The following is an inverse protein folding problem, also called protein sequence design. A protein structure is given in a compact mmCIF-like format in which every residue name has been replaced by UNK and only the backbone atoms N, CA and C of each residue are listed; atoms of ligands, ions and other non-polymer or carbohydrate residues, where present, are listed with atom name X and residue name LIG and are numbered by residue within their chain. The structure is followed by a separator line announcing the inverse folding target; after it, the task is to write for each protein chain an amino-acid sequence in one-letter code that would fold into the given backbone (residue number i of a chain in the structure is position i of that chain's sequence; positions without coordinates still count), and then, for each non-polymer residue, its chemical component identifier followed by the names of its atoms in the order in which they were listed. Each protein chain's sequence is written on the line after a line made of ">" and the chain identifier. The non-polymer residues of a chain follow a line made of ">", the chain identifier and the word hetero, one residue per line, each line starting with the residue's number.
data_IF_952014601776
#
_entry.id   IF_952014601776
#
_cell.length_a   1.000
_cell.length_b   1.000
_cell.length_c   1.000
_cell.angle_alpha   90.00
_cell.angle_beta   90.00
_cell.angle_gamma   90.00
#
_symmetry.space_group_name_H-M   'P 1'
#
loop_
_entity.id
_entity.type
_entity.pdbx_description
1 polymer ?
#
# COMPACT_ATOMS: atom_id res chain seq x y z
N UNK A 1 8.74 29.03 13.97
CA UNK A 1 8.59 27.69 13.31
C UNK A 1 6.85 27.70 13.10
N UNK A 2 6.42 27.73 12.43
CA UNK A 2 5.03 27.18 12.27
C UNK A 2 4.82 26.01 11.69
N UNK A 3 3.29 25.84 12.11
CA UNK A 3 3.33 24.15 11.80
C UNK A 3 3.88 23.53 10.44
N UNK A 4 3.30 24.10 9.39
CA UNK A 4 3.19 24.31 7.86
C UNK A 4 5.09 23.62 7.43
N UNK A 5 5.50 24.86 8.41
CA UNK A 5 7.14 24.60 8.05
C UNK A 5 8.23 23.56 8.87
N UNK A 6 7.35 23.06 9.93
CA UNK A 6 7.89 21.76 10.65
C UNK A 6 7.59 20.77 9.66
N UNK A 7 5.95 20.78 9.40
CA UNK A 7 5.92 19.37 8.41
C UNK A 7 6.76 19.77 7.01
N UNK A 8 7.65 20.82 6.36
CA UNK A 8 8.08 20.47 5.57
C UNK A 8 9.50 20.01 5.87
N UNK A 9 9.66 20.63 7.34
CA UNK A 9 11.00 19.55 7.57
C UNK A 9 11.32 18.30 8.00
N UNK A 10 9.76 17.95 8.48
CA UNK A 10 9.35 16.27 8.45
C UNK A 10 9.38 15.87 7.33
N UNK A 11 9.48 16.40 5.92
CA UNK A 11 9.13 16.03 4.67
C UNK A 11 10.39 15.63 4.17
N UNK A 12 11.37 16.87 4.84
CA UNK A 12 12.56 16.20 4.48
C UNK A 12 13.68 15.12 4.98
N UNK A 13 12.85 15.13 6.05
CA UNK A 13 13.76 13.74 7.31
C UNK A 13 13.40 12.77 6.32
N UNK A 14 12.21 12.54 6.02
CA UNK A 14 11.48 11.46 5.28
C UNK A 14 11.93 11.09 4.05
N UNK A 15 12.83 11.85 3.08
CA UNK A 15 13.29 11.98 2.41
C UNK A 15 14.98 11.82 2.19
N UNK A 16 15.39 11.88 3.14
CA UNK A 16 16.56 11.45 3.94
C UNK A 16 16.86 10.07 4.80
N UNK A 17 15.71 9.29 4.72
CA UNK A 17 15.54 8.11 5.61
C UNK A 17 15.74 7.32 4.78
N UNK A 18 16.52 6.11 5.15
CA UNK A 18 16.93 4.74 4.77
C UNK A 18 16.03 4.16 4.05
N UNK A 19 14.87 3.94 4.31
CA UNK A 19 13.53 3.41 4.36
C UNK A 19 13.17 3.99 3.07
N UNK A 20 13.13 5.38 2.53
CA UNK A 20 13.17 6.09 1.22
C UNK A 20 13.70 5.54 0.47
N UNK A 21 15.15 5.61 0.89
CA UNK A 21 15.76 4.73 -0.20
C UNK A 21 15.53 3.74 -1.02
N UNK A 22 14.89 2.79 -0.30
CA UNK A 22 15.20 1.57 -0.56
C UNK A 22 14.02 1.76 -1.55
N UNK A 23 12.78 2.07 -0.45
CA UNK A 23 12.14 1.93 -1.31
C UNK A 23 12.19 2.63 -2.89
N UNK A 24 12.59 3.88 -3.25
CA UNK A 24 12.70 4.40 -4.88
C UNK A 24 13.92 3.10 -5.30
N UNK A 25 14.77 2.82 -4.55
CA UNK A 25 15.81 1.41 -5.75
C UNK A 25 14.52 0.58 -5.66
N UNK A 26 14.04 -0.21 -4.86
CA UNK A 26 13.29 -0.98 -5.28
C UNK A 26 11.96 -0.88 -6.19
N UNK A 27 11.93 -0.03 -6.41
CA UNK A 27 10.77 1.20 -7.10
C UNK A 27 11.05 1.03 -9.00
N UNK A 28 12.48 1.43 -9.09
CA UNK A 28 13.16 1.16 -9.85
C UNK A 28 13.40 0.16 -10.79
N UNK A 29 14.48 -0.68 -9.83
CA UNK A 29 14.27 -2.51 -10.01
C UNK A 29 12.26 -2.92 -10.70
N UNK A 30 12.16 -2.84 -9.97
CA UNK A 30 10.45 -2.95 -10.78
C UNK A 30 9.88 -2.59 -11.98
N UNK A 31 9.98 -1.35 -12.10
CA UNK A 31 9.65 -0.39 -13.42
C UNK A 31 10.88 -1.30 -14.12
N UNK A 32 12.05 -1.39 -14.53
CA UNK A 32 12.83 -1.81 -15.01
C UNK A 32 12.49 -3.45 -15.57
N UNK A 33 11.73 -4.42 -14.36
CA UNK A 33 11.42 -5.75 -14.91
C UNK A 33 10.54 -5.82 -15.96
N UNK A 34 11.01 -5.67 -17.52
CA UNK A 34 9.93 -5.53 -18.35
C UNK A 34 8.93 -7.19 -18.29
N UNK A 35 9.45 -8.20 -17.88
CA UNK A 35 8.31 -9.39 -17.83
C UNK A 35 7.67 -8.70 -16.65
N UNK A 36 7.88 -8.50 -15.23
CA UNK A 36 6.95 -7.75 -14.38
C UNK A 36 6.14 -7.07 -14.71
N UNK A 37 6.63 -5.88 -15.71
CA UNK A 37 5.52 -4.62 -15.96
C UNK A 37 4.92 -5.48 -16.96
N UNK A 38 5.03 -6.24 -17.79
CA UNK A 38 4.14 -7.30 -18.87
C UNK A 38 2.95 -7.93 -18.24
N UNK A 39 3.31 -8.36 -17.43
CA UNK A 39 2.59 -9.10 -16.39
C UNK A 39 0.94 -8.57 -15.15
N UNK A 40 1.98 -7.10 -14.73
CA UNK A 40 1.22 -6.21 -14.48
C UNK A 40 0.70 -5.57 -15.50
N UNK A 41 0.40 -5.38 -16.40
CA UNK A 41 -0.33 -4.81 -17.50
C UNK A 41 -1.02 -5.69 -17.73
N UNK A 42 -0.86 -7.28 -18.08
CA UNK A 42 -1.73 -7.86 -18.00
C UNK A 42 -2.56 -8.09 -17.08
N UNK A 43 -2.28 -8.14 -15.82
CA UNK A 43 -3.65 -8.25 -14.54
C UNK A 43 -4.33 -6.43 -14.30
N UNK A 44 -3.67 -5.99 -14.84
CA UNK A 44 -4.35 -4.59 -14.99
C UNK A 44 -5.43 -4.61 -15.98
N UNK A 45 -5.15 -4.72 -17.02
CA UNK A 45 -6.55 -5.11 -18.11
C UNK A 45 -7.53 -6.36 -17.79
N UNK A 46 -6.65 -7.05 -17.19
CA UNK A 46 -7.94 -8.84 -16.68
C UNK A 46 -9.30 -8.13 -16.06
N UNK A 47 -8.61 -6.90 -15.00
CA UNK A 47 -9.68 -6.81 -13.81
C UNK A 47 -10.51 -5.50 -14.49
N UNK A 48 -10.04 -4.81 -15.01
CA UNK A 48 -10.21 -4.03 -16.19
C UNK A 48 -11.68 -4.66 -16.84
N UNK A 49 -11.43 -5.44 -17.45
CA UNK A 49 -12.66 -6.62 -18.17
C UNK A 49 -13.28 -6.92 -17.08
N UNK A 50 -12.99 -7.55 -16.07
CA UNK A 50 -13.95 -7.98 -14.81
C UNK A 50 -14.90 -7.28 -14.95
N UNK A 51 -14.22 -6.18 -14.13
CA UNK A 51 -15.50 -4.69 -13.58
C UNK A 51 -16.31 -4.00 -15.17
N UNK A 52 -16.14 -4.54 -16.13
CA UNK A 52 -16.61 -4.08 -17.06
C UNK A 52 -17.96 -5.07 -17.50
N UNK A 53 -17.29 -6.29 -17.30
CA UNK A 53 -18.41 -7.41 -17.04
C UNK A 53 -19.61 -7.58 -15.80
N UNK A 54 -18.64 -7.13 -15.03
CA UNK A 54 -19.56 -7.05 -13.73
C UNK A 54 -20.61 -5.53 -13.82
N UNK A 55 -20.45 -5.05 -14.61
CA UNK A 55 -21.28 -3.29 -14.65
C UNK A 55 -22.13 -4.20 -15.66
N UNK A 56 -21.93 -5.07 -16.28
CA UNK A 56 -23.48 -5.09 -17.16
C UNK A 56 -24.54 -5.77 -16.31
N UNK A 57 -25.80 -5.48 -16.95
CA UNK A 57 -27.05 -5.88 -16.34
C UNK A 57 -27.44 -7.34 -16.43
N UNK A 58 -26.81 -7.94 -17.53
CA UNK A 58 -26.73 -9.44 -18.15
C UNK A 58 -24.99 -9.87 -18.11
N UNK A 59 -25.09 -10.36 -17.13
CA UNK A 59 -23.59 -10.62 -16.96
C UNK A 59 -23.38 -12.78 -17.22
N UNK A 60 -22.35 -12.37 -17.78
CA UNK A 60 -22.00 -13.84 -18.32
C UNK A 60 -20.80 -14.69 -16.82
N UNK A 61 -21.15 -15.35 -16.19
CA UNK A 61 -21.34 -16.23 -14.93
C UNK A 61 -19.99 -16.51 -15.41
N UNK A 62 -19.81 -17.57 -16.48
CA UNK A 62 -18.56 -18.03 -16.90
C UNK A 62 -17.49 -17.19 -17.60
N UNK A 63 -17.86 -16.48 -17.74
CA UNK A 63 -17.00 -15.12 -18.45
C UNK A 63 -15.99 -14.60 -17.56
N UNK A 64 -16.98 -14.42 -16.31
CA UNK A 64 -16.52 -13.95 -14.97
C UNK A 64 -16.19 -14.93 -13.86
N UNK A 65 -15.91 -15.49 -14.21
CA UNK A 65 -14.78 -17.27 -13.39
C UNK A 65 -13.68 -17.42 -14.36
N UNK A 66 -13.87 -17.48 -15.60
CA UNK A 66 -12.67 -17.52 -16.14
C UNK A 66 -11.99 -16.29 -15.68
N UNK A 67 -12.22 -15.01 -15.93
CA UNK A 67 -11.58 -13.76 -15.74
C UNK A 67 -10.87 -13.75 -14.38
N UNK A 68 -11.54 -14.42 -13.75
CA UNK A 68 -11.48 -14.28 -11.74
C UNK A 68 -9.44 -15.01 -11.56
N UNK A 69 -10.48 -16.27 -12.38
CA UNK A 69 -8.92 -17.08 -12.45
C UNK A 69 -8.04 -16.83 -12.80
N UNK A 70 -7.80 -16.21 -13.90
CA UNK A 70 -6.87 -15.61 -14.85
C UNK A 70 -5.95 -14.29 -14.56
N UNK A 71 -7.11 -14.01 -13.64
CA UNK A 71 -6.71 -13.03 -12.24
C UNK A 71 -5.83 -13.23 -11.21
N UNK A 72 -6.33 -14.13 -10.73
CA UNK A 72 -5.62 -15.00 -9.48
C UNK A 72 -4.21 -15.53 -9.72
N UNK A 73 -4.36 -16.03 -10.97
CA UNK A 73 -3.05 -16.71 -11.22
C UNK A 73 -1.66 -15.39 -11.84
N UNK A 74 -2.06 -14.75 -12.94
CA UNK A 74 -1.69 -13.45 -13.05
C UNK A 74 -0.44 -12.83 -11.65
N UNK A 75 -1.85 -12.66 -10.24
CA UNK A 75 -1.69 -12.20 -9.10
C UNK A 75 -0.54 -13.10 -8.42
N UNK A 76 -0.06 -14.20 -8.74
CA UNK A 76 0.19 -15.19 -7.89
C UNK A 76 1.93 -15.45 -8.77
N UNK A 77 1.68 -15.01 -9.99
CA UNK A 77 2.83 -14.78 -10.48
C UNK A 77 3.75 -13.73 -10.53
N UNK A 78 2.75 -11.93 -10.19
CA UNK A 78 3.21 -11.16 -9.78
C UNK A 78 3.94 -10.94 -8.08
N UNK A 79 3.51 -12.08 -7.45
CA UNK A 79 4.11 -12.32 -6.08
C UNK A 79 5.15 -12.49 -5.48
N UNK A 80 5.25 -13.78 -6.70
CA UNK A 80 6.39 -14.41 -6.42
C UNK A 80 7.76 -13.74 -7.41
N UNK A 81 7.74 -13.12 -8.10
CA UNK A 81 8.85 -12.12 -8.69
C UNK A 81 9.75 -11.52 -7.58
N UNK A 82 10.79 -11.61 -7.71
CA UNK A 82 11.83 -11.30 -6.86
C UNK A 82 11.61 -9.62 -6.43
N UNK A 83 11.46 -8.78 -7.45
CA UNK A 83 11.50 -7.26 -7.76
C UNK A 83 10.58 -7.06 -7.20
N UNK A 84 9.21 -7.70 -7.18
CA UNK A 84 8.28 -7.35 -6.72
C UNK A 84 7.64 -7.80 -5.42
N UNK A 85 8.40 -8.76 -4.72
CA UNK A 85 8.97 -9.09 -3.68
C UNK A 85 9.57 -8.03 -2.64
N UNK A 86 10.37 -7.21 -3.43
CA UNK A 86 11.90 -6.51 -2.93
C UNK A 86 10.76 -5.10 -2.36
N UNK A 87 9.97 -4.94 -3.92
CA UNK A 87 9.00 -3.64 -3.56
C UNK A 87 7.95 -3.77 -2.41
N UNK A 88 7.58 -4.56 -2.31
CA UNK A 88 6.53 -4.91 -1.77
C UNK A 88 6.75 -4.67 -0.05
N UNK A 89 8.36 -4.90 0.41
CA UNK A 89 8.84 -5.17 1.40
C UNK A 89 9.19 -3.62 1.61
N UNK A 90 9.97 -3.04 0.94
CA UNK A 90 10.24 -1.45 1.11
C UNK A 90 9.05 -0.73 1.05
N UNK A 91 8.20 -0.94 0.25
CA UNK A 91 6.57 0.00 0.86
C UNK A 91 5.80 -0.47 1.94
N UNK A 92 5.99 -1.46 2.37
CA UNK A 92 5.54 -2.17 3.63
C UNK A 92 6.47 -0.89 5.17
N UNK A 93 7.89 -1.00 4.43
CA UNK A 93 8.61 -0.22 6.11
C UNK A 93 8.03 1.29 5.80
N UNK A 94 7.50 1.76 4.17
CA UNK A 94 7.24 3.27 4.14
C UNK A 94 6.27 3.78 4.45
N UNK A 95 5.08 3.02 4.31
CA UNK A 95 4.04 2.84 4.89
C UNK A 95 3.75 2.51 6.17
N UNK A 96 4.36 2.03 7.03
CA UNK A 96 4.46 1.80 8.50
C UNK A 96 5.20 2.97 9.14
N UNK A 97 6.29 3.37 8.59
CA UNK A 97 6.89 5.05 8.80
C UNK A 97 5.67 6.33 8.94
N UNK A 98 4.68 6.34 7.94
CA UNK A 98 3.80 6.86 7.44
C UNK A 98 2.95 6.97 8.42
N UNK A 99 2.25 5.98 8.59
CA UNK A 99 1.14 5.27 9.38
C UNK A 99 1.22 5.51 10.85
N UNK A 100 2.84 5.78 11.55
CA UNK A 100 3.23 5.79 12.60
C UNK A 100 3.36 7.62 13.35
N UNK A 101 4.12 8.19 11.66
CA UNK A 101 3.74 9.88 11.73
C UNK A 101 2.37 10.28 12.00
N UNK A 102 1.72 9.72 11.11
CA UNK A 102 0.25 10.08 11.42
C UNK A 102 -0.67 9.54 12.60
N UNK A 103 -0.27 8.42 13.07
CA UNK A 103 -0.81 8.37 14.93
C UNK A 103 -0.23 9.52 15.44
N UNK A 104 1.15 9.96 15.36
CA UNK A 104 1.42 11.10 16.35
C UNK A 104 0.63 12.48 16.27
N UNK A 105 0.11 12.47 14.64
CA UNK A 105 -0.58 14.05 13.72
C UNK A 105 -1.34 13.70 15.08
N UNK A 106 -2.43 12.55 14.37
CA UNK A 106 -3.96 12.49 15.07
C UNK A 106 -4.02 12.39 16.28
N UNK A 107 -3.11 12.10 17.20
CA UNK A 107 -3.29 11.90 18.80
C UNK A 107 -3.07 13.42 19.33
N UNK A 108 -1.85 13.94 18.69
CA UNK A 108 -1.60 15.49 18.82
C UNK A 108 -2.72 16.77 18.82
N UNK A 109 -3.45 16.65 17.55
CA UNK A 109 -4.71 17.15 17.36
C UNK A 109 -6.15 16.74 18.46
N UNK A 110 -6.13 15.33 18.93
CA UNK A 110 -6.73 14.74 19.32
C UNK A 110 -6.46 15.64 21.13
N UNK A 111 -5.36 16.19 21.26
CA UNK A 111 -4.95 17.04 23.09
C UNK A 111 -4.12 16.17 23.78
N UNK A 112 -4.07 14.74 22.80
CA UNK A 112 -2.85 14.10 23.59
C UNK A 112 -1.56 14.47 23.47
N UNK A 113 -0.56 14.37 24.71
CA UNK A 113 0.99 14.95 24.66
C UNK A 113 1.97 13.83 23.33
N UNK A 114 2.44 15.08 22.57
CA UNK A 114 2.64 14.32 21.56
C UNK A 114 4.55 13.60 21.47
N UNK A 115 4.69 13.45 23.06
CA UNK A 115 6.15 13.38 23.38
C UNK A 115 6.31 11.78 24.08
N UNK A 116 4.31 11.74 24.43
CA UNK A 116 4.03 10.36 25.06
C UNK A 116 3.40 9.62 24.40
N UNK A 117 2.52 9.75 23.31
CA UNK A 117 1.20 9.29 23.03
C UNK A 117 2.25 8.56 22.02
N UNK A 118 1.53 7.32 21.92
CA UNK A 118 1.85 6.01 21.19
C UNK A 118 1.79 6.44 19.43
N UNK A 119 3.36 5.64 18.83
CA UNK A 119 3.29 5.94 17.23
C UNK A 119 2.94 4.72 16.92
N UNK A 120 2.37 3.86 17.07
CA UNK A 120 1.78 2.76 16.91
C UNK A 120 0.66 2.06 17.78
N UNK A 121 -0.44 1.27 16.46
CA UNK A 121 -1.82 1.25 17.45
C UNK A 121 -1.50 0.03 18.72
N UNK A 122 -1.81 0.88 19.83
CA UNK A 122 -2.33 -0.02 20.69
C UNK A 122 -3.46 -0.90 21.04
N UNK A 123 -3.12 -1.82 21.85
CA UNK A 123 -4.48 -2.73 21.78
C UNK A 123 -5.56 -3.36 20.76
N UNK A 124 -5.10 -3.01 19.80
CA UNK A 124 -5.64 -3.85 18.71
C UNK A 124 -5.56 -4.97 18.01
N UNK A 125 -4.27 -5.80 19.11
CA UNK A 125 -4.46 -6.97 18.66
C UNK A 125 -4.70 -8.15 17.57
N UNK A 126 -4.27 -7.33 16.02
CA UNK A 126 -4.36 -7.77 15.22
C UNK A 126 -6.09 -8.02 14.63
N UNK A 127 -7.20 -7.52 15.03
CA UNK A 127 -8.23 -7.71 14.54
C UNK A 127 -8.63 -6.35 13.78
N UNK A 128 -8.60 -5.99 12.79
CA UNK A 128 -8.72 -4.95 12.04
C UNK A 128 -10.45 -4.45 12.62
N UNK A 129 -11.38 -5.85 12.53
CA UNK A 129 -12.41 -6.08 12.41
C UNK A 129 -13.21 -4.80 13.92
N UNK A 130 -12.35 -5.48 14.67
CA UNK A 130 -12.89 -4.60 16.33
C UNK A 130 -12.06 -3.19 15.95
N UNK A 131 -10.93 -3.23 15.30
CA UNK A 131 -10.15 -1.46 14.85
C UNK A 131 -11.37 -0.42 14.62
N UNK A 132 -11.83 -1.41 13.88
CA UNK A 132 -13.09 -0.70 12.66
C UNK A 132 -14.43 -0.17 13.52
N UNK A 133 -14.69 -1.34 14.47
CA UNK A 133 -15.61 -1.15 15.22
C UNK A 133 -15.69 -0.15 16.44
N UNK A 134 -13.97 0.73 17.08
CA UNK A 134 -14.29 0.98 17.67
C UNK A 134 -14.35 2.85 17.29
N UNK A 135 -14.93 3.32 16.58
CA UNK A 135 -15.06 4.59 16.13
C UNK A 135 -16.24 5.60 16.44
#
# INVERSE_FOLDING_TARGET
>A
MDVISMARELGKLIQADERYAKYLAAKEKNDKDEELQKLINEFTAKRYMLNMEMSKEDKDADKLKELDGVIKNLYGEIMVNPNMAEFNVAKNEMDGMLSEINNIITASANGEDPETCPSKPTGCSGSCASCGGCH
#
